data_IF_752734859309
#
_entry.id   IF_752734859309
#
_cell.length_a   1.000
_cell.length_b   1.000
_cell.length_c   1.000
_cell.angle_alpha   90.00
_cell.angle_beta   90.00
_cell.angle_gamma   90.00
#
_symmetry.space_group_name_H-M   'P 1'
#
loop_
_entity.id
_entity.type
_entity.pdbx_description
1 polymer ?
#
# COMPACT_ATOMS: atom_id res chain seq x y z
N UNK A 1 16.32 10.08 -15.07
CA UNK A 1 16.07 10.87 -13.88
C UNK A 1 14.76 10.60 -13.15
N UNK A 2 13.95 10.71 -11.99
CA UNK A 2 12.98 10.78 -11.63
C UNK A 2 12.72 12.66 -11.50
N UNK A 3 11.96 13.31 -12.33
CA UNK A 3 11.22 14.08 -11.89
C UNK A 3 11.14 14.74 -10.53
N UNK A 4 11.32 15.86 -9.67
CA UNK A 4 11.33 16.25 -8.22
C UNK A 4 9.45 16.32 -8.57
N UNK A 5 9.06 16.18 -7.33
CA UNK A 5 7.71 16.83 -7.06
C UNK A 5 8.31 18.44 -6.91
N UNK A 6 7.50 19.31 -7.21
CA UNK A 6 7.61 20.75 -6.82
C UNK A 6 6.75 21.07 -6.17
N UNK A 7 5.19 20.67 -6.16
CA UNK A 7 4.23 21.38 -5.26
C UNK A 7 3.88 20.72 -3.82
N UNK A 8 4.26 21.21 -3.22
CA UNK A 8 4.28 21.29 -1.39
C UNK A 8 3.78 20.46 -0.58
N UNK A 9 2.61 20.37 -1.28
CA UNK A 9 1.19 19.31 -0.46
C UNK A 9 1.59 18.20 -0.72
N UNK A 10 1.97 17.79 -2.36
CA UNK A 10 2.08 16.07 -2.84
C UNK A 10 3.72 16.01 -2.41
N UNK A 11 4.50 16.72 -2.16
CA UNK A 11 5.73 16.19 -1.32
C UNK A 11 5.86 16.03 -0.27
N UNK A 12 4.90 17.32 0.62
CA UNK A 12 5.01 16.55 2.13
C UNK A 12 4.17 15.01 2.09
N UNK A 13 3.43 14.87 0.95
CA UNK A 13 2.32 13.72 1.61
C UNK A 13 2.98 12.35 1.35
N UNK A 14 3.89 12.47 0.19
CA UNK A 14 5.50 11.78 -0.04
C UNK A 14 6.21 11.33 0.53
N UNK A 15 7.07 12.37 1.41
CA UNK A 15 8.04 12.17 2.25
C UNK A 15 7.24 11.62 3.36
N UNK A 16 5.56 11.55 4.07
CA UNK A 16 5.06 10.93 5.08
C UNK A 16 4.63 9.65 4.73
N UNK A 17 5.02 9.37 3.60
CA UNK A 17 4.62 8.08 2.66
C UNK A 17 5.57 7.02 3.49
N UNK A 18 6.80 7.57 2.68
CA UNK A 18 8.07 6.86 2.77
C UNK A 18 9.00 6.90 3.88
N UNK A 19 8.41 7.83 4.98
CA UNK A 19 8.88 7.69 6.44
C UNK A 19 8.31 6.53 7.33
N UNK A 20 7.43 6.35 6.46
CA UNK A 20 6.69 5.28 7.13
C UNK A 20 6.99 3.54 6.67
N UNK A 21 7.74 3.70 5.60
CA UNK A 21 7.91 2.04 4.93
C UNK A 21 8.94 1.18 6.04
N UNK A 22 9.01 0.30 6.33
CA UNK A 22 9.38 -0.65 7.00
C UNK A 22 10.40 -1.25 6.56
N UNK A 23 11.43 -1.26 6.95
CA UNK A 23 12.78 -1.75 6.63
C UNK A 23 13.01 -3.04 5.78
N UNK A 24 11.96 -3.84 6.43
CA UNK A 24 12.08 -4.96 5.33
C UNK A 24 11.14 -4.98 4.10
N UNK A 25 10.72 -3.96 4.41
CA UNK A 25 9.87 -3.33 2.60
C UNK A 25 9.85 -2.67 1.78
N UNK A 26 11.16 -1.83 2.39
CA UNK A 26 11.89 -1.05 1.33
C UNK A 26 12.75 -1.23 0.12
N UNK A 27 12.94 -2.71 -0.24
CA UNK A 27 13.61 -2.65 -1.63
C UNK A 27 12.27 -3.48 -2.23
N UNK A 28 10.83 -3.63 -2.07
CA UNK A 28 10.01 -3.92 -2.66
C UNK A 28 9.36 -2.62 -3.55
N UNK A 29 9.07 -1.77 -2.27
CA UNK A 29 8.79 -0.68 -2.36
C UNK A 29 9.56 0.41 -3.31
N UNK A 30 10.84 0.40 -3.43
CA UNK A 30 11.43 0.86 -4.04
C UNK A 30 11.46 0.49 -5.60
N UNK A 31 11.57 -1.03 -5.95
CA UNK A 31 11.20 -1.54 -7.21
C UNK A 31 9.85 -0.91 -7.91
N UNK A 32 8.84 -1.44 -7.00
CA UNK A 32 7.72 -0.90 -7.43
C UNK A 32 7.69 0.85 -7.97
N UNK A 33 8.04 1.82 -6.92
CA UNK A 33 8.25 2.74 -7.51
C UNK A 33 9.03 3.05 -8.80
N UNK A 34 10.05 2.32 -9.09
CA UNK A 34 10.75 2.80 -9.97
C UNK A 34 10.38 2.23 -11.55
N UNK A 35 9.75 0.83 -11.18
CA UNK A 35 8.77 0.49 -12.04
C UNK A 35 7.40 1.05 -12.48
N UNK A 36 6.77 2.22 -11.95
CA UNK A 36 5.78 2.97 -12.11
C UNK A 36 6.09 3.78 -12.49
N UNK A 37 7.20 4.92 -12.51
CA UNK A 37 7.77 6.13 -13.00
C UNK A 37 8.36 5.39 -14.43
N UNK A 38 8.95 4.59 -14.14
CA UNK A 38 9.85 3.93 -15.82
C UNK A 38 8.13 3.65 -16.82
N UNK A 39 7.20 3.22 -16.57
CA UNK A 39 5.88 3.11 -16.97
C UNK A 39 5.52 4.29 -17.24
N UNK A 40 5.40 5.36 -16.19
CA UNK A 40 4.66 6.88 -16.32
C UNK A 40 5.16 7.57 -17.42
N UNK A 41 7.24 7.59 -17.26
CA UNK A 41 7.94 8.24 -18.17
C UNK A 41 8.78 7.69 -19.25
N UNK A 42 8.63 6.72 -19.91
CA UNK A 42 9.51 6.17 -20.71
C UNK A 42 8.82 6.20 -22.17
N UNK A 43 9.70 6.55 -23.28
CA UNK A 43 9.11 6.57 -24.67
C UNK A 43 8.33 5.63 -24.90
N UNK A 44 8.89 4.48 -24.71
CA UNK A 44 8.09 3.05 -25.08
C UNK A 44 6.57 3.23 -24.32
N UNK A 45 6.54 3.89 -22.89
CA UNK A 45 5.53 3.48 -22.54
C UNK A 45 4.46 4.73 -22.26
N UNK A 46 5.09 6.44 -23.24
CA UNK A 46 4.35 7.27 -22.66
C UNK A 46 3.07 7.39 -23.34
N UNK A 47 2.24 6.81 -24.34
CA UNK A 47 0.83 6.36 -24.20
C UNK A 47 -0.06 6.12 -23.11
N UNK A 48 0.53 5.66 -22.49
CA UNK A 48 -0.02 5.25 -21.08
C UNK A 48 -0.45 6.07 -19.81
N UNK A 49 0.37 7.45 -20.06
CA UNK A 49 0.43 8.54 -18.95
C UNK A 49 -0.67 9.40 -20.45
N UNK A 50 -0.59 9.34 -21.78
CA UNK A 50 -1.33 10.16 -21.94
C UNK A 50 -2.58 9.57 -22.51
N UNK A 51 -2.83 8.53 -22.42
CA UNK A 51 -4.22 7.75 -22.01
C UNK A 51 -4.76 8.25 -20.53
N UNK A 52 -4.26 7.95 -19.64
CA UNK A 52 -4.52 8.26 -18.32
C UNK A 52 -4.89 9.93 -18.49
N UNK A 53 -3.97 10.91 -18.93
CA UNK A 53 -4.40 12.45 -18.72
C UNK A 53 -5.61 12.64 -19.63
N UNK A 54 -5.77 12.29 -20.82
CA UNK A 54 -6.58 12.49 -21.51
C UNK A 54 -8.27 11.66 -20.96
N UNK A 55 -7.90 10.84 -20.48
CA UNK A 55 -9.41 9.75 -19.45
C UNK A 55 -9.73 10.39 -18.59
N UNK A 56 -9.14 10.76 -17.66
CA UNK A 56 -8.98 12.08 -16.44
C UNK A 56 -9.67 13.51 -17.30
N UNK A 57 -8.98 14.11 -17.80
CA UNK A 57 -9.75 15.35 -18.88
C UNK A 57 -11.07 15.25 -19.10
N UNK A 58 -11.25 13.87 -19.97
CA UNK A 58 -12.43 13.56 -20.68
C UNK A 58 -13.59 13.62 -19.43
N UNK A 59 -13.29 13.40 -18.01
CA UNK A 59 -14.20 12.94 -16.75
C UNK A 59 -14.25 14.84 -15.78
N UNK A 60 -14.22 15.27 -16.79
CA UNK A 60 -13.70 16.09 -15.65
C UNK A 60 -12.85 16.45 -14.15
N UNK A 61 -11.76 15.76 -14.39
CA UNK A 61 -10.67 15.64 -13.53
C UNK A 61 -11.72 14.98 -12.04
N UNK A 62 -12.14 13.65 -12.49
CA UNK A 62 -13.21 12.99 -12.01
C UNK A 62 -11.82 12.73 -10.28
N UNK A 63 -11.95 12.60 -9.41
CA UNK A 63 -11.47 11.96 -8.23
C UNK A 63 -11.09 10.05 -8.51
N UNK A 64 -13.18 9.48 -8.90
CA UNK A 64 -12.77 8.51 -9.04
C UNK A 64 -11.93 8.15 -10.49
N UNK A 65 -11.95 9.02 -11.41
CA UNK A 65 -11.38 8.86 -12.62
C UNK A 65 -9.57 8.24 -12.33
N UNK A 66 -9.37 9.60 -11.23
CA UNK A 66 -7.65 9.96 -11.23
C UNK A 66 -7.21 8.40 -10.50
N UNK A 67 -8.15 7.73 -9.26
CA UNK A 67 -7.93 6.70 -8.52
C UNK A 67 -7.91 5.27 -9.28
N UNK A 68 -8.75 4.93 -10.54
CA UNK A 68 -8.63 3.83 -11.73
C UNK A 68 -7.63 3.91 -12.19
N UNK A 69 -6.94 4.71 -12.95
CA UNK A 69 -5.68 4.97 -13.34
C UNK A 69 -4.54 4.64 -12.76
N UNK A 70 -4.64 5.23 -11.11
CA UNK A 70 -3.21 4.79 -10.35
C UNK A 70 -3.63 3.48 -9.99
N UNK A 71 -4.67 2.78 -9.63
CA UNK A 71 -4.93 1.55 -9.90
C UNK A 71 -4.59 0.23 -10.68
N UNK A 72 -4.83 1.06 -12.13
CA UNK A 72 -4.73 0.47 -13.33
C UNK A 72 -3.14 0.23 -13.52
N UNK A 73 -2.29 1.40 -13.00
CA UNK A 73 -0.88 1.35 -12.94
C UNK A 73 -0.41 0.23 -12.32
N UNK A 74 -0.89 0.26 -10.63
CA UNK A 74 -0.20 -0.68 -10.00
C UNK A 74 -0.80 -2.14 -10.23
N UNK A 75 -1.80 -2.54 -10.91
CA UNK A 75 -2.23 -3.57 -11.03
C UNK A 75 -1.26 -4.16 -12.18
N UNK A 76 -1.22 -3.59 -13.34
CA UNK A 76 0.00 -3.80 -14.28
C UNK A 76 1.42 -3.92 -13.77
N UNK A 77 2.19 -2.83 -12.72
CA UNK A 77 2.97 -3.47 -12.25
C UNK A 77 3.11 -4.48 -11.64
N UNK A 78 2.18 -5.21 -11.02
CA UNK A 78 1.69 -6.66 -9.75
C UNK A 78 2.16 -7.26 -10.99
N UNK A 79 1.13 -7.34 -11.91
CA UNK A 79 1.18 -7.98 -13.17
C UNK A 79 2.40 -9.12 -13.63
N UNK A 80 3.36 -7.57 -14.24
CA UNK A 80 4.30 -7.80 -15.21
C UNK A 80 5.63 -8.15 -13.65
N UNK A 81 5.39 -8.01 -12.28
CA UNK A 81 6.32 -8.46 -11.53
C UNK A 81 6.14 -10.10 -11.57
N UNK A 82 5.29 -10.54 -11.86
CA UNK A 82 4.78 -12.07 -11.43
C UNK A 82 4.86 -12.47 -9.44
N UNK A 83 5.09 -11.11 -9.11
CA UNK A 83 5.62 -11.78 -7.55
C UNK A 83 4.09 -11.46 -6.78
N UNK A 84 3.68 -11.95 -6.19
CA UNK A 84 2.40 -12.21 -5.65
C UNK A 84 2.92 -11.29 -3.93
N UNK A 85 3.90 -11.59 -3.41
CA UNK A 85 5.07 -10.92 -2.27
C UNK A 85 5.16 -9.60 -2.19
N UNK A 86 4.70 -8.79 -3.79
CA UNK A 86 5.20 -7.55 -3.27
C UNK A 86 3.93 -6.62 -3.10
N UNK A 87 2.85 -7.22 -3.19
CA UNK A 87 1.17 -6.35 -2.58
C UNK A 87 1.51 -5.82 -1.58
N UNK A 88 2.02 -5.97 -0.56
CA UNK A 88 1.75 -5.35 0.91
C UNK A 88 3.03 -3.51 0.04
N UNK A 89 3.65 -3.69 -0.49
CA UNK A 89 4.28 -2.52 -1.22
C UNK A 89 4.03 -2.02 -2.04
N UNK A 90 2.93 -2.49 -2.89
CA UNK A 90 1.98 -1.78 -4.04
C UNK A 90 1.05 -0.71 -3.43
N UNK A 91 0.57 -1.10 -2.04
CA UNK A 91 -0.10 0.47 -1.46
C UNK A 91 0.51 1.82 -1.41
N UNK A 92 1.69 1.56 -0.73
CA UNK A 92 2.55 3.17 -0.45
C UNK A 92 3.19 3.05 -1.80
N UNK A 93 3.14 2.07 -2.64
CA UNK A 93 4.15 2.86 -3.97
C UNK A 93 2.91 3.21 -4.82
N UNK A 94 1.59 2.94 -4.75
CA UNK A 94 0.64 3.56 -5.65
C UNK A 94 0.38 4.97 -5.09
N UNK A 95 -0.20 5.12 -3.73
CA UNK A 95 0.12 6.49 -3.26
C UNK A 95 1.24 7.25 -3.51
N UNK A 96 2.53 6.97 -3.42
CA UNK A 96 3.56 7.47 -4.28
C UNK A 96 3.61 7.94 -5.76
N UNK A 97 3.28 7.07 -6.55
CA UNK A 97 3.01 7.45 -7.85
C UNK A 97 1.89 8.32 -8.74
N UNK A 98 0.89 7.91 -7.19
CA UNK A 98 -0.31 8.80 -7.38
C UNK A 98 0.11 10.43 -7.14
N UNK A 99 0.98 10.97 -5.86
CA UNK A 99 1.35 12.11 -6.52
C UNK A 99 2.43 12.72 -7.52
N UNK A 100 2.97 11.63 -8.10
CA UNK A 100 3.69 12.06 -9.43
C UNK A 100 2.46 12.20 -10.61
N UNK A 101 1.47 11.38 -10.44
CA UNK A 101 0.45 11.75 -11.11
C UNK A 101 -0.14 12.93 -11.49
N UNK A 102 -0.89 13.33 -9.87
CA UNK A 102 -1.23 14.58 -9.79
C UNK A 102 -0.52 15.50 -10.39
N UNK A 103 1.30 15.87 -9.72
CA UNK A 103 1.77 16.86 -10.16
C UNK A 103 1.67 16.96 -11.76
N UNK A 104 1.43 15.83 -12.59
CA UNK A 104 1.71 15.96 -14.16
C UNK A 104 0.18 16.26 -14.76
N UNK A 105 -1.03 16.11 -13.84
CA UNK A 105 -2.23 16.56 -14.17
C UNK A 105 -2.15 17.73 -14.07
N UNK A 106 -2.02 18.75 -12.48
CA UNK A 106 -1.56 20.14 -12.69
C UNK A 106 -0.79 20.64 -13.86
N UNK A 107 0.33 20.25 -14.35
CA UNK A 107 0.91 20.91 -15.37
C UNK A 107 0.37 20.89 -16.58
N UNK A 108 -0.25 20.08 -16.49
CA UNK A 108 -1.07 19.40 -18.02
C UNK A 108 -2.52 20.01 -17.94
N UNK A 109 -3.14 20.23 -17.13
CA UNK A 109 -4.46 20.92 -17.55
C UNK A 109 -4.88 22.48 -16.59
N UNK A 110 -3.30 22.69 -15.72
CA UNK A 110 -3.15 24.22 -15.21
C UNK A 110 -4.72 23.91 -13.74
N UNK A 111 -4.58 23.20 -13.76
CA UNK A 111 -5.32 22.50 -12.00
C UNK A 111 -4.49 22.73 -10.82
N UNK A 112 -5.16 22.82 -9.68
CA UNK A 112 -4.18 22.60 -8.54
C UNK A 112 -5.16 21.95 -7.69
N UNK A 113 -4.70 20.70 -6.96
CA UNK A 113 -5.64 19.53 -6.37
C UNK A 113 -5.71 20.30 -4.28
N UNK A 114 -6.68 20.55 -4.14
CA UNK A 114 -6.43 20.61 -2.56
C UNK A 114 -6.35 19.76 -2.06
N UNK A 115 -5.52 19.87 -0.68
CA UNK A 115 -5.60 18.75 0.86
C UNK A 115 -6.96 17.60 0.54
N UNK A 116 -7.66 18.46 0.39
CA UNK A 116 -9.23 17.92 0.57
C UNK A 116 -9.17 16.79 -0.86
N UNK A 117 -9.05 17.67 -2.07
CA UNK A 117 -9.42 16.60 -3.02
C UNK A 117 -8.35 15.82 -2.97
N UNK A 118 -6.80 15.01 -2.82
CA UNK A 118 -5.99 14.56 -2.68
C UNK A 118 -6.05 13.47 -1.36
N UNK A 119 -6.56 13.93 -0.39
CA UNK A 119 -7.22 13.13 0.78
C UNK A 119 -8.04 12.10 -0.17
N UNK A 120 -9.55 12.63 -0.22
CA UNK A 120 -10.32 11.57 -1.08
C UNK A 120 -9.33 10.90 -2.20
N UNK A 121 -8.75 11.32 -3.13
CA UNK A 121 -8.58 10.46 -4.19
C UNK A 121 -7.64 9.56 -3.56
N UNK A 122 -6.91 9.43 -2.37
CA UNK A 122 -6.31 8.93 -1.10
C UNK A 122 -7.06 7.68 -1.05
N UNK A 123 -8.32 8.24 -0.20
CA UNK A 123 -9.18 7.07 -0.18
C UNK A 123 -9.63 5.95 -1.02
N UNK A 124 -9.86 6.73 -2.08
CA UNK A 124 -10.35 5.98 -3.51
C UNK A 124 -9.23 5.06 -3.80
N UNK A 125 -7.94 5.13 -3.98
CA UNK A 125 -7.20 4.58 -4.69
C UNK A 125 -6.82 2.98 -3.54
N UNK A 126 -6.44 3.48 -2.12
CA UNK A 126 -6.75 2.59 -1.30
C UNK A 126 -7.73 1.45 -1.27
N UNK A 127 -8.80 2.00 -1.23
CA UNK A 127 -10.22 1.37 -1.50
C UNK A 127 -10.38 0.49 -2.70
N UNK A 128 -10.21 1.06 -3.91
CA UNK A 128 -10.18 0.18 -4.80
C UNK A 128 -9.01 -1.11 -4.81
N UNK A 129 -7.44 -0.56 -4.60
CA UNK A 129 -6.83 -1.41 -4.45
C UNK A 129 -6.82 -2.88 -3.05
N UNK A 130 -7.95 -2.27 -2.14
CA UNK A 130 -8.23 -3.13 -1.19
C UNK A 130 -9.24 -4.48 -2.26
N UNK A 131 -9.96 -3.75 -2.68
CA UNK A 131 -11.00 -4.72 -4.24
C UNK A 131 -10.29 -5.80 -4.58
N UNK A 132 -9.66 -4.61 -5.13
CA UNK A 132 -8.69 -5.75 -6.53
C UNK A 132 -7.67 -6.94 -5.41
N UNK A 133 -7.60 -6.28 -4.52
CA UNK A 133 -6.27 -7.60 -3.76
C UNK A 133 -6.84 -8.82 -3.60
N UNK A 134 -8.13 -8.15 -3.13
CA UNK A 134 -9.27 -9.15 -2.31
C UNK A 134 -8.51 -8.89 -0.28
N UNK A 135 -8.42 -7.80 -0.18
CA UNK A 135 -8.03 -7.38 1.19
C UNK A 135 -9.21 -6.92 2.35
N UNK A 136 -9.32 -7.87 3.45
CA UNK A 136 -9.96 -7.25 4.58
C UNK A 136 -9.66 -5.60 4.71
N UNK A 137 -10.23 -5.04 4.90
CA UNK A 137 -10.01 -3.94 6.12
C UNK A 137 -9.46 -3.97 7.35
N UNK A 138 -10.49 -5.07 7.86
CA UNK A 138 -9.96 -5.29 9.15
C UNK A 138 -8.66 -5.88 9.31
N UNK A 139 -8.13 -6.95 8.58
CA UNK A 139 -6.68 -7.30 8.58
C UNK A 139 -5.48 -5.74 8.66
N UNK A 140 -5.68 -5.04 7.89
CA UNK A 140 -4.65 -3.94 8.09
C UNK A 140 -4.83 -3.36 9.34
N UNK A 141 -6.06 -3.04 9.70
CA UNK A 141 -5.95 -2.18 11.50
C UNK A 141 -5.13 -3.35 11.84
N UNK A 142 -4.98 -4.97 12.13
CA UNK A 142 -4.18 -5.83 12.57
C UNK A 142 -3.10 -5.82 12.70
N UNK A 143 -2.77 -5.61 11.48
CA UNK A 143 -0.87 -5.36 10.53
C UNK A 143 -0.43 -4.63 11.23
N UNK A 144 -1.20 -3.16 11.68
CA UNK A 144 -0.28 -2.07 12.31
C UNK A 144 -0.57 -1.93 13.13
N UNK A 145 -1.36 -2.80 13.96
CA UNK A 145 -1.23 -3.19 15.51
C UNK A 145 -0.63 -3.83 15.96
N UNK A 146 0.07 -5.28 15.15
CA UNK A 146 0.50 -6.63 15.42
C UNK A 146 2.04 -6.74 15.08
N UNK A 147 2.06 -5.75 13.93
CA UNK A 147 3.66 -5.49 13.45
C UNK A 147 3.33 -6.93 11.99
N UNK A 148 3.19 -6.38 10.95
CA UNK A 148 2.91 -7.25 9.50
C UNK A 148 2.88 -8.83 9.79
N UNK A 149 1.63 -9.50 9.73
CA UNK A 149 1.66 -10.89 9.73
C UNK A 149 2.36 -11.14 8.06
N UNK A 150 3.29 -12.29 8.13
CA UNK A 150 3.65 -12.82 6.22
C UNK A 150 2.39 -12.82 6.05
N UNK A 151 2.43 -12.62 4.65
CA UNK A 151 1.34 -13.27 3.72
C UNK A 151 1.69 -14.64 3.30
N UNK A 152 0.65 -15.81 4.23
CA UNK A 152 1.01 -17.47 4.08
C UNK A 152 1.13 -17.98 5.26
N UNK A 153 1.21 -17.37 6.10
CA UNK A 153 0.76 -18.05 7.34
C UNK A 153 -0.36 -18.26 7.99
N UNK A 154 -1.06 -19.34 7.62
CA UNK A 154 -2.52 -19.90 8.19
C UNK A 154 -2.14 -19.48 9.35
N UNK A 155 -3.74 -18.97 10.07
CA UNK A 155 -3.73 -19.06 11.64
C UNK A 155 -2.94 -20.61 11.98
N UNK A 156 -2.20 -20.45 12.96
CA UNK A 156 -2.15 -21.14 13.78
C UNK A 156 -2.62 -21.51 14.61
N UNK A 157 -4.14 -22.96 14.97
CA UNK A 157 -5.00 -22.15 15.95
C UNK A 157 -4.44 -22.63 17.25
N UNK A 158 -4.47 -21.90 17.84
CA UNK A 158 -3.93 -22.07 19.45
C UNK A 158 -4.71 -23.25 19.93
N UNK A 159 -3.86 -24.04 20.22
CA UNK A 159 -4.47 -25.18 20.73
C UNK A 159 -4.97 -24.66 22.23
N UNK A 160 -6.18 -25.31 22.93
CA UNK A 160 -6.12 -24.52 24.22
C UNK A 160 -5.43 -25.54 25.07
N UNK A 161 -5.10 -24.44 25.97
CA UNK A 161 -3.78 -24.85 27.08
C UNK A 161 -4.20 -25.91 27.93
N UNK A 162 -4.16 -26.56 28.11
CA UNK A 162 -4.57 -28.35 28.95
C UNK A 162 -4.57 -28.10 30.43
N UNK A 163 -5.63 -27.77 31.17
CA UNK A 163 -5.41 -27.61 32.55
C UNK A 163 -4.78 -28.16 33.25
N UNK A 164 -3.85 -26.94 33.91
CA UNK A 164 -2.70 -27.61 34.80
C UNK A 164 -3.80 -28.04 36.28
N UNK A 165 -3.00 -29.38 36.48
CA UNK A 165 -3.56 -30.18 37.88
C UNK A 165 -3.06 -29.92 38.67
N UNK A 166 -3.57 -29.90 39.78
CA UNK A 166 -3.54 -29.08 41.30
C UNK A 166 -2.07 -29.72 42.11
N UNK A 167 -1.28 -28.67 42.68
CA UNK A 167 -0.14 -29.95 43.45
C UNK A 167 -1.04 -30.46 44.53
N UNK A 168 -0.86 -32.34 44.42
CA UNK A 168 -1.35 -32.79 45.37
C UNK A 168 -0.60 -32.71 46.30
N UNK A 169 -0.86 -32.19 47.96
CA UNK A 169 -0.16 -32.33 48.70
C UNK A 169 0.12 -34.01 49.65
N UNK A 170 1.00 -34.30 49.98
CA UNK A 170 1.28 -35.37 50.23
C UNK A 170 1.69 -35.79 51.63
N UNK A 171 1.17 -34.95 52.75
CA UNK A 171 1.45 -35.60 54.31
C UNK A 171 1.95 -36.93 54.31
N UNK A 172 2.59 -36.84 55.47
CA UNK A 172 3.10 -37.61 56.37
C UNK A 172 3.40 -38.49 56.54
N UNK A 173 5.09 -39.07 56.78
CA UNK A 173 4.63 -40.39 58.15
C UNK A 173 6.42 -40.15 58.58
N UNK A 174 5.94 -39.67 59.87
CA UNK A 174 6.70 -40.01 61.31
C UNK A 174 6.69 -41.88 61.37
N UNK A 175 7.61 -42.57 62.06
CA UNK A 175 8.05 -43.00 63.27
C UNK A 175 9.36 -43.48 63.41
N UNK A 176 10.13 -43.08 64.01
CA UNK A 176 10.62 -43.91 65.27
C UNK A 176 11.49 -44.77 65.24
N UNK A 177 12.72 -45.44 65.41
CA UNK A 177 12.98 -45.78 66.67
C UNK A 177 15.00 -45.69 66.44
#
# INVERSE_FOLDING_TARGET
MAKAIQDPILRQIKSGIEAKIPADMKRDYLAVVTAGLKLMYSDETHHFMQEFLDGVKAKGEDPKAIAQGIVKLATVIQNESKRPEIIPAIFPAALVLMCYALEDLEKAHGVDFSKEQVSEITKLVMFQLMKVYKIDPKQIHQAVQTGVPKPGQEPVAQEPAAPTAPPGGGLLAQAEV
#
